data_IF_622143293054
#
_entry.id   IF_622143293054
#
_cell.length_a   1.000
_cell.length_b   1.000
_cell.length_c   1.000
_cell.angle_alpha   90.00
_cell.angle_beta   90.00
_cell.angle_gamma   90.00
#
_symmetry.space_group_name_H-M   'P 1'
#
loop_
_entity.id
_entity.type
_entity.pdbx_description
1 polymer ?
#
# COMPACT_ATOMS: atom_id res chain seq x y z
N UNK A 1 4.56 16.83 -19.04
CA UNK A 1 3.74 15.57 -18.82
C UNK A 1 4.33 14.82 -18.69
N UNK A 2 3.73 13.72 -17.40
CA UNK A 2 4.76 12.72 -17.06
C UNK A 2 3.99 11.62 -17.09
N UNK A 3 4.73 10.48 -17.80
CA UNK A 3 4.29 9.06 -18.14
C UNK A 3 4.43 8.14 -16.80
N UNK A 4 4.73 6.55 -16.91
CA UNK A 4 5.10 5.80 -16.37
C UNK A 4 6.59 5.40 -16.79
N UNK A 5 6.12 4.61 -18.61
CA UNK A 5 6.99 4.42 -19.60
C UNK A 5 8.03 5.35 -20.23
N UNK A 6 9.16 5.30 -20.61
CA UNK A 6 9.58 5.92 -21.78
C UNK A 6 8.97 5.53 -23.25
N UNK A 7 8.47 3.81 -23.39
CA UNK A 7 7.64 4.44 -24.72
C UNK A 7 6.62 5.31 -24.84
N UNK A 8 5.48 5.67 -23.55
CA UNK A 8 4.63 6.61 -23.54
C UNK A 8 4.66 7.53 -23.80
N UNK A 9 6.62 8.14 -23.11
CA UNK A 9 6.51 9.65 -23.19
C UNK A 9 6.83 9.50 -24.27
N UNK A 10 7.80 8.83 -25.48
CA UNK A 10 7.99 9.00 -26.97
C UNK A 10 6.33 8.76 -27.29
N UNK A 11 5.41 8.28 -27.67
CA UNK A 11 4.33 7.95 -28.27
C UNK A 11 3.56 9.45 -27.97
N UNK A 12 3.65 9.83 -26.87
CA UNK A 12 2.86 10.87 -26.30
C UNK A 12 3.36 11.82 -27.40
N UNK A 13 5.09 12.64 -27.07
CA UNK A 13 5.40 13.52 -27.52
C UNK A 13 5.24 13.40 -29.43
N UNK A 14 5.49 12.11 -30.05
CA UNK A 14 5.23 11.83 -31.89
C UNK A 14 3.85 11.96 -31.70
N UNK A 15 2.82 11.69 -31.06
CA UNK A 15 1.43 12.29 -31.32
C UNK A 15 1.21 13.68 -31.70
N UNK A 16 1.79 14.53 -30.36
CA UNK A 16 1.78 16.00 -30.31
C UNK A 16 2.34 16.63 -31.57
N UNK A 17 3.90 16.27 -31.82
CA UNK A 17 4.39 16.64 -33.08
C UNK A 17 4.16 16.07 -34.67
N UNK A 18 3.02 15.41 -34.53
CA UNK A 18 2.46 15.01 -35.82
C UNK A 18 1.05 15.89 -35.93
N UNK A 19 0.44 16.20 -34.63
CA UNK A 19 -0.74 16.94 -34.53
C UNK A 19 -0.10 18.49 -35.03
N UNK A 20 0.99 18.78 -34.88
CA UNK A 20 1.69 20.49 -34.99
C UNK A 20 2.00 20.39 -36.75
N UNK A 21 2.39 19.44 -37.19
CA UNK A 21 2.60 19.02 -38.18
C UNK A 21 1.56 19.32 -39.24
N UNK A 22 0.33 18.31 -38.87
CA UNK A 22 -1.17 18.37 -39.86
C UNK A 22 -1.23 19.96 -39.33
N UNK A 23 -1.03 21.07 -38.44
CA UNK A 23 -1.42 21.87 -38.23
C UNK A 23 -0.80 22.92 -39.13
N UNK A 24 0.47 22.65 -39.08
CA UNK A 24 1.62 23.15 -40.24
C UNK A 24 1.01 22.97 -42.10
N UNK A 25 0.45 21.75 -42.08
CA UNK A 25 0.05 21.82 -43.52
C UNK A 25 -1.15 22.75 -44.35
N UNK A 26 -2.11 22.54 -43.33
CA UNK A 26 -3.44 23.59 -43.57
C UNK A 26 -4.33 22.95 -44.03
N UNK A 27 -4.20 21.35 -43.79
CA UNK A 27 -5.49 20.84 -43.83
C UNK A 27 -6.07 20.38 -43.31
N UNK A 28 -7.19 21.02 -43.26
CA UNK A 28 -8.21 20.52 -41.81
C UNK A 28 -8.94 19.42 -42.19
N UNK A 29 -8.65 17.85 -40.87
CA UNK A 29 -9.24 16.81 -41.72
C UNK A 29 -10.63 16.98 -41.21
N UNK A 30 -11.41 15.81 -41.87
CA UNK A 30 -12.47 15.61 -41.88
C UNK A 30 -13.42 14.94 -40.61
N UNK A 31 -12.58 14.07 -39.82
CA UNK A 31 -13.27 13.47 -38.74
C UNK A 31 -13.53 14.98 -37.62
N UNK A 32 -14.49 15.01 -36.41
CA UNK A 32 -14.91 16.27 -35.83
C UNK A 32 -14.12 16.48 -34.65
N UNK A 33 -13.52 14.43 -34.04
CA UNK A 33 -12.39 14.92 -33.29
C UNK A 33 -11.18 15.81 -33.33
N UNK A 34 -10.45 15.04 -34.33
CA UNK A 34 -9.41 15.80 -35.22
C UNK A 34 -9.35 16.95 -36.17
N UNK A 35 -10.67 17.64 -35.78
CA UNK A 35 -10.92 19.18 -36.31
C UNK A 35 -10.32 19.79 -34.51
N UNK A 36 -10.70 19.46 -33.85
CA UNK A 36 -10.84 20.14 -32.38
C UNK A 36 -8.91 20.37 -32.08
N UNK A 37 -8.23 19.08 -32.67
CA UNK A 37 -6.80 18.70 -32.41
C UNK A 37 -6.22 19.80 -33.26
N UNK A 38 -6.56 19.88 -34.20
CA UNK A 38 -6.14 20.39 -35.44
C UNK A 38 -6.02 22.37 -35.29
N UNK A 39 -7.46 23.09 -33.96
CA UNK A 39 -7.21 24.10 -33.85
C UNK A 39 -6.44 24.19 -32.75
N UNK A 40 -6.16 23.32 -31.64
CA UNK A 40 -5.26 23.40 -30.83
C UNK A 40 -3.90 23.66 -31.09
N UNK A 41 -3.43 22.50 -31.79
CA UNK A 41 -2.02 22.51 -32.10
C UNK A 41 -2.17 23.76 -33.11
N UNK A 42 -2.89 24.71 -33.86
CA UNK A 42 -2.83 25.99 -34.51
C UNK A 42 -2.36 26.99 -33.62
N UNK A 43 -3.56 26.98 -32.38
CA UNK A 43 -2.84 28.05 -31.48
C UNK A 43 -2.16 27.70 -31.01
N UNK A 44 -1.14 26.34 -30.59
CA UNK A 44 0.13 26.07 -30.13
C UNK A 44 1.12 26.68 -30.91
N UNK A 45 1.16 26.30 -32.25
CA UNK A 45 1.90 27.01 -33.18
C UNK A 45 1.93 28.52 -33.27
N UNK A 46 1.02 29.36 -32.92
CA UNK A 46 0.75 30.68 -33.11
C UNK A 46 1.53 31.09 -31.54
N UNK A 47 1.51 30.45 -30.66
CA UNK A 47 2.16 30.69 -29.59
C UNK A 47 3.62 30.66 -29.31
N UNK A 48 4.07 29.28 -30.25
CA UNK A 48 5.31 29.03 -30.44
C UNK A 48 6.71 29.79 -31.10
N UNK A 49 5.53 30.24 -32.29
CA UNK A 49 6.45 31.50 -32.93
C UNK A 49 6.37 32.85 -32.24
N UNK A 50 4.93 33.49 -31.16
CA UNK A 50 5.64 34.38 -30.12
C UNK A 50 6.43 33.92 -29.47
N UNK A 51 6.64 33.01 -28.81
CA UNK A 51 7.87 32.76 -28.26
C UNK A 51 9.23 32.42 -28.62
N UNK A 52 9.49 32.23 -29.69
CA UNK A 52 10.47 31.41 -30.37
C UNK A 52 10.94 29.93 -29.56
N UNK A 53 9.58 29.31 -29.32
CA UNK A 53 10.25 27.52 -29.15
C UNK A 53 10.87 27.14 -29.85
N UNK A 54 10.57 27.04 -30.91
CA UNK A 54 10.72 26.43 -32.62
C UNK A 54 10.57 24.43 -31.94
N UNK A 55 9.16 24.57 -31.63
CA UNK A 55 8.96 23.14 -30.99
C UNK A 55 8.89 22.13 -31.87
N UNK A 56 9.10 21.93 -33.47
CA UNK A 56 8.99 21.37 -34.55
C UNK A 56 10.79 21.09 -34.56
N UNK A 57 11.21 21.69 -34.88
CA UNK A 57 13.05 21.75 -34.78
C UNK A 57 13.61 21.24 -33.42
N UNK A 58 13.13 21.57 -32.19
CA UNK A 58 13.19 21.42 -30.75
C UNK A 58 12.36 20.76 -30.04
N UNK A 59 12.48 19.12 -30.80
CA UNK A 59 11.32 18.39 -29.35
C UNK A 59 11.25 18.49 -28.20
N UNK A 60 12.82 18.40 -28.02
CA UNK A 60 13.10 18.19 -26.57
C UNK A 60 12.44 19.13 -25.73
N UNK A 61 12.36 20.45 -26.38
CA UNK A 61 11.45 21.65 -25.61
C UNK A 61 10.04 20.97 -25.06
N UNK A 62 9.97 20.23 -25.66
CA UNK A 62 8.69 19.45 -25.32
C UNK A 62 9.06 18.48 -23.70
N UNK A 63 8.10 19.26 -22.65
CA UNK A 63 8.55 18.72 -21.59
C UNK A 63 7.62 17.38 -21.01
N UNK A 64 7.91 16.41 -21.76
CA UNK A 64 7.48 15.03 -21.93
C UNK A 64 8.34 14.14 -21.43
N UNK A 65 8.38 13.41 -20.15
CA UNK A 65 9.40 12.36 -19.36
C UNK A 65 8.72 11.44 -18.75
N UNK A 66 8.78 10.51 -18.25
CA UNK A 66 8.91 9.33 -17.31
C UNK A 66 9.18 10.39 -15.70
N UNK A 67 8.41 10.08 -14.89
CA UNK A 67 8.11 10.35 -13.31
C UNK A 67 9.66 9.93 -12.68
N UNK A 68 10.08 9.04 -12.99
CA UNK A 68 11.38 8.20 -12.94
C UNK A 68 12.79 9.09 -13.08
N UNK A 69 12.85 9.80 -14.88
CA UNK A 69 13.48 10.47 -15.20
C UNK A 69 13.08 11.95 -14.65
N UNK A 70 12.19 12.36 -14.56
CA UNK A 70 11.84 13.44 -13.62
C UNK A 70 12.54 13.56 -12.40
N UNK A 71 12.51 12.83 -11.01
CA UNK A 71 12.81 12.26 -9.99
C UNK A 71 14.31 12.14 -10.59
N UNK A 72 15.50 11.94 -11.29
CA UNK A 72 16.89 11.62 -11.60
C UNK A 72 16.84 12.41 -11.92
N UNK A 73 16.75 13.72 -12.95
CA UNK A 73 16.66 15.25 -13.02
C UNK A 73 16.67 15.92 -11.61
N UNK A 74 15.95 16.03 -10.72
CA UNK A 74 15.04 16.84 -9.65
C UNK A 74 16.72 16.23 -8.89
N UNK A 75 17.16 15.31 -8.68
CA UNK A 75 18.22 14.61 -7.72
C UNK A 75 19.44 15.14 -8.02
N UNK A 76 19.88 15.09 -9.35
CA UNK A 76 21.01 16.25 -10.14
C UNK A 76 20.85 17.51 -9.83
N UNK A 77 20.21 18.20 -9.85
CA UNK A 77 20.54 19.59 -9.55
C UNK A 77 20.52 20.15 -8.19
N UNK A 78 20.69 19.38 -7.17
CA UNK A 78 21.10 19.41 -5.79
C UNK A 78 21.90 17.97 -5.36
N UNK A 79 23.06 17.96 -5.54
CA UNK A 79 24.05 16.77 -5.57
C UNK A 79 23.82 16.69 -3.78
N UNK A 80 23.87 18.16 -3.20
CA UNK A 80 24.43 18.18 -1.55
C UNK A 80 23.54 17.65 -0.94
N UNK A 81 22.09 18.15 -1.35
CA UNK A 81 20.71 17.61 -0.22
C UNK A 81 20.34 16.33 -0.86
N UNK A 82 20.57 15.92 -2.03
CA UNK A 82 20.26 14.60 -2.49
C UNK A 82 20.95 13.86 -1.61
N UNK A 83 22.59 14.40 -1.34
CA UNK A 83 23.30 12.92 -0.83
C UNK A 83 23.85 11.85 -1.93
N UNK A 84 23.75 12.17 -2.88
CA UNK A 84 24.34 11.41 -4.24
C UNK A 84 26.06 12.06 -4.48
N UNK A 85 26.85 13.18 -4.20
CA UNK A 85 27.81 13.17 -4.76
C UNK A 85 27.80 13.38 -5.98
N UNK A 86 28.55 12.07 -6.73
CA UNK A 86 28.37 12.18 -7.93
C UNK A 86 27.14 11.45 -8.28
N UNK A 87 26.74 11.49 -9.35
CA UNK A 87 25.86 10.29 -10.20
C UNK A 87 25.85 9.16 -10.08
N UNK A 88 25.26 8.27 -9.53
CA UNK A 88 25.26 6.97 -9.52
C UNK A 88 24.55 6.48 -10.92
N UNK A 89 24.80 5.23 -11.21
CA UNK A 89 23.60 4.65 -12.09
C UNK A 89 22.66 4.03 -11.61
N UNK A 90 21.88 3.39 -12.77
CA UNK A 90 20.16 3.07 -11.93
C UNK A 90 20.49 1.56 -12.52
N UNK A 91 20.58 1.38 -11.29
CA UNK A 91 20.65 -0.48 -11.89
C UNK A 91 18.71 -0.80 -12.01
N UNK A 92 18.89 -1.64 -13.09
CA UNK A 92 18.34 -2.36 -13.79
C UNK A 92 17.36 -2.99 -12.89
N UNK A 93 18.14 -3.89 -12.37
CA UNK A 93 17.58 -5.42 -11.89
C UNK A 93 18.87 -4.67 -10.31
N UNK A 94 17.77 -4.28 -9.40
CA UNK A 94 18.19 -4.20 -8.42
C UNK A 94 18.10 -5.34 -6.90
N UNK A 95 17.76 -6.41 -7.39
CA UNK A 95 17.86 -7.51 -6.76
C UNK A 95 19.05 -8.16 -5.94
N UNK A 96 20.04 -7.95 -6.98
CA UNK A 96 21.36 -8.56 -6.28
C UNK A 96 22.12 -7.78 -5.25
N UNK A 97 21.54 -6.33 -5.17
CA UNK A 97 22.14 -5.66 -3.93
C UNK A 97 21.27 -5.67 -2.64
N UNK A 98 19.49 -5.93 -2.99
CA UNK A 98 18.97 -6.34 -1.78
C UNK A 98 19.48 -7.32 -0.74
N UNK A 99 19.87 -8.28 -1.60
CA UNK A 99 20.18 -9.89 -1.28
C UNK A 99 21.82 -9.76 -0.38
N UNK A 100 22.68 -9.00 -0.77
CA UNK A 100 23.81 -8.49 -0.69
C UNK A 100 23.65 -7.47 0.34
N UNK A 101 22.83 -6.69 0.79
CA UNK A 101 22.45 -6.10 2.00
C UNK A 101 21.57 -6.94 3.52
N UNK A 102 21.06 -8.07 2.72
CA UNK A 102 20.20 -8.64 3.75
C UNK A 102 21.40 -9.77 4.27
N UNK A 103 22.26 -10.29 3.18
CA UNK A 103 23.12 -11.01 3.91
C UNK A 103 23.97 -10.45 5.22
N UNK A 104 24.66 -9.18 4.42
CA UNK A 104 25.39 -8.30 5.48
C UNK A 104 24.90 -8.15 6.93
N UNK A 105 23.67 -7.65 6.59
CA UNK A 105 22.77 -7.52 7.84
C UNK A 105 22.64 -8.35 9.30
N UNK A 106 22.44 -9.84 8.70
CA UNK A 106 22.80 -11.30 9.20
C UNK A 106 24.14 -11.75 9.71
N UNK A 107 25.09 -11.06 8.86
CA UNK A 107 26.34 -11.67 9.49
C UNK A 107 26.48 -10.32 10.44
N UNK A 108 25.61 -9.60 10.66
CA UNK A 108 26.67 -8.49 12.14
C UNK A 108 26.03 -8.74 13.15
N UNK A 109 25.03 -10.28 13.36
CA UNK A 109 25.14 -11.17 14.47
C UNK A 109 26.77 -11.42 15.28
N UNK A 110 27.36 -11.93 14.51
CA UNK A 110 28.94 -12.40 14.80
C UNK A 110 29.56 -11.15 15.61
N UNK A 111 29.36 -9.87 15.01
CA UNK A 111 30.03 -8.38 15.43
C UNK A 111 30.12 -7.99 16.92
N UNK A 112 29.02 -8.76 17.63
CA UNK A 112 28.54 -8.24 19.26
C UNK A 112 28.20 -6.60 19.34
N UNK A 113 27.60 -6.81 20.39
CA UNK A 113 26.68 -5.39 20.46
C UNK A 113 25.12 -4.82 20.32
N UNK A 114 24.79 -3.98 20.09
CA UNK A 114 23.23 -3.68 20.45
C UNK A 114 22.71 -4.28 18.91
N UNK A 115 23.18 -3.94 17.53
CA UNK A 115 22.86 -4.65 16.85
C UNK A 115 22.79 -5.96 16.55
N UNK A 116 24.03 -6.28 16.74
CA UNK A 116 24.11 -8.13 16.91
C UNK A 116 22.86 -8.49 17.73
N UNK A 117 22.60 -7.77 18.90
CA UNK A 117 21.38 -8.04 19.59
C UNK A 117 20.09 -8.01 18.80
N UNK A 118 19.71 -7.50 18.00
CA UNK A 118 18.57 -7.36 17.38
C UNK A 118 18.05 -8.14 16.30
N UNK A 119 20.14 -8.40 15.91
CA UNK A 119 19.66 -9.62 14.58
C UNK A 119 19.61 -10.71 15.13
N UNK A 120 20.08 -10.96 16.42
CA UNK A 120 19.74 -12.14 17.24
C UNK A 120 18.47 -12.20 17.71
N UNK A 121 17.80 -11.56 17.90
CA UNK A 121 16.53 -11.81 18.34
C UNK A 121 15.36 -11.65 17.05
N UNK A 122 16.01 -10.89 16.09
CA UNK A 122 14.79 -11.52 15.16
C UNK A 122 14.97 -13.02 14.35
N UNK A 123 16.34 -13.65 14.37
CA UNK A 123 16.99 -15.04 13.93
C UNK A 123 15.98 -16.00 15.33
N UNK A 124 15.89 -15.46 16.63
CA UNK A 124 15.40 -15.99 17.13
C UNK A 124 13.70 -16.48 17.21
N UNK A 125 13.22 -15.25 16.88
CA UNK A 125 11.66 -15.12 16.48
C UNK A 125 11.70 -16.01 15.28
N UNK A 126 12.18 -15.98 14.51
CA UNK A 126 12.32 -16.79 12.84
C UNK A 126 12.70 -18.52 13.29
N UNK A 127 12.40 -18.80 14.71
CA UNK A 127 13.59 -20.08 15.03
C UNK A 127 14.53 -20.25 14.10
N UNK A 128 15.28 -19.37 14.15
CA UNK A 128 16.79 -19.38 13.58
C UNK A 128 16.89 -19.95 11.71
N UNK A 129 15.95 -19.39 11.65
CA UNK A 129 16.20 -19.58 10.04
C UNK A 129 16.44 -18.55 9.24
N UNK A 130 18.01 -18.26 9.17
CA UNK A 130 18.62 -17.49 8.79
C UNK A 130 18.17 -17.36 7.20
N UNK A 131 17.87 -17.84 6.16
CA UNK A 131 17.42 -18.09 4.77
C UNK A 131 15.89 -17.53 4.83
N UNK A 132 14.87 -17.47 5.76
CA UNK A 132 13.74 -17.14 5.66
C UNK A 132 13.73 -15.76 6.11
N UNK A 133 14.66 -15.25 6.87
CA UNK A 133 14.90 -14.05 7.53
C UNK A 133 15.68 -13.26 5.96
N UNK A 134 16.11 -13.91 5.51
CA UNK A 134 17.42 -13.06 4.27
C UNK A 134 16.09 -13.28 3.42
N UNK A 135 15.32 -13.72 2.71
CA UNK A 135 14.55 -13.83 2.15
C UNK A 135 13.32 -12.61 2.16
N UNK A 136 12.85 -12.50 3.42
CA UNK A 136 12.04 -11.13 3.58
C UNK A 136 12.98 -10.09 3.45
N UNK A 137 13.47 -9.83 4.49
CA UNK A 137 14.56 -8.57 4.00
C UNK A 137 14.69 -8.05 3.07
N UNK A 138 15.13 -8.95 1.85
CA UNK A 138 15.09 -8.80 0.43
C UNK A 138 14.07 -8.42 0.12
N UNK A 139 12.76 -8.91 0.35
CA UNK A 139 11.41 -8.23 -0.19
C UNK A 139 10.77 -7.56 0.76
N UNK A 140 11.41 -6.84 1.72
CA UNK A 140 11.40 -5.84 2.22
C UNK A 140 11.92 -4.83 1.82
N UNK A 141 12.80 -4.24 1.54
CA UNK A 141 13.59 -3.72 0.92
C UNK A 141 13.79 -3.10 -0.75
N UNK A 142 13.09 -4.08 -1.44
CA UNK A 142 12.37 -3.86 -2.66
C UNK A 142 11.09 -2.74 -2.14
N UNK A 143 10.66 -2.75 -1.09
CA UNK A 143 9.43 -1.96 -0.54
C UNK A 143 9.48 -1.05 0.68
N UNK A 144 10.96 -0.66 0.44
CA UNK A 144 10.95 0.33 2.01
C UNK A 144 10.84 1.80 1.68
N UNK A 145 10.39 2.33 0.23
CA UNK A 145 9.36 3.36 0.25
C UNK A 145 8.37 3.67 1.01
N UNK A 146 7.45 1.93 1.39
CA UNK A 146 6.36 2.17 1.92
C UNK A 146 6.63 2.48 3.23
N UNK A 147 8.15 1.47 4.42
CA UNK A 147 7.48 1.77 6.10
C UNK A 147 9.22 2.12 6.49
N UNK A 148 9.94 2.91 5.56
CA UNK A 148 11.10 3.38 6.31
C UNK A 148 11.07 4.22 6.97
N UNK A 149 10.36 5.57 6.37
CA UNK A 149 10.01 6.72 7.47
C UNK A 149 9.03 5.99 9.06
N UNK A 150 8.23 5.28 8.54
CA UNK A 150 7.53 4.62 10.10
C UNK A 150 8.38 4.17 10.79
N UNK A 151 9.42 2.98 10.28
CA UNK A 151 10.37 2.41 10.91
C UNK A 151 11.23 3.41 12.58
N UNK A 152 11.54 4.51 11.59
CA UNK A 152 12.24 5.20 12.75
C UNK A 152 11.16 5.87 13.73
N UNK A 153 9.86 6.10 13.49
CA UNK A 153 8.90 6.24 14.79
C UNK A 153 8.56 5.11 15.24
N UNK A 154 8.61 4.04 14.93
CA UNK A 154 8.49 3.00 15.99
C UNK A 154 9.42 2.94 17.07
N UNK A 155 10.45 3.00 16.77
CA UNK A 155 11.73 3.01 17.69
C UNK A 155 11.37 4.25 18.71
N UNK A 156 10.79 5.04 18.62
CA UNK A 156 10.54 6.87 19.70
C UNK A 156 9.30 6.08 20.52
N UNK A 157 8.73 5.06 20.21
CA UNK A 157 7.70 4.88 21.26
C UNK A 157 6.59 5.31 20.78
N UNK A 158 6.47 6.37 20.35
CA UNK A 158 4.99 7.28 20.26
C UNK A 158 4.31 6.36 18.83
N UNK A 159 4.56 5.52 18.56
CA UNK A 159 3.65 4.76 17.54
C UNK A 159 2.74 3.75 17.93
N UNK A 160 3.43 3.36 19.06
CA UNK A 160 2.33 1.70 19.41
C UNK A 160 0.61 2.12 19.48
N UNK A 161 0.36 3.60 20.24
CA UNK A 161 -1.06 3.68 20.05
C UNK A 161 -1.72 3.98 18.12
N UNK A 162 -0.68 4.41 17.23
CA UNK A 162 -1.31 4.39 15.85
C UNK A 162 -0.92 2.92 14.63
N UNK A 163 -0.17 1.99 15.77
CA UNK A 163 -0.11 0.84 15.00
C UNK A 163 -1.55 0.08 15.41
N UNK A 164 -1.46 -0.01 16.71
CA UNK A 164 -2.96 -0.57 17.28
C UNK A 164 -4.14 -0.08 16.80
N UNK A 165 -4.49 1.40 17.07
CA UNK A 165 -5.57 1.69 16.60
C UNK A 165 -5.47 1.46 14.70
N UNK A 166 -4.12 1.52 13.97
CA UNK A 166 -4.43 1.20 12.66
C UNK A 166 -4.48 -0.74 12.38
N UNK A 167 -4.45 -1.51 13.20
CA UNK A 167 -4.69 -2.98 13.46
C UNK A 167 -6.43 -2.96 13.92
N UNK A 168 -6.67 -1.93 14.80
CA UNK A 168 -8.37 -1.79 15.43
C UNK A 168 -9.51 -1.50 13.64
N UNK A 169 -8.80 -0.53 13.43
CA UNK A 169 -9.35 -0.51 11.76
C UNK A 169 -9.37 -1.68 10.78
N UNK A 170 -8.78 -2.04 10.98
CA UNK A 170 -8.25 -3.28 9.90
C UNK A 170 -8.93 -4.45 10.12
N UNK A 171 -9.28 -4.74 11.77
CA UNK A 171 -10.17 -5.76 12.03
C UNK A 171 -11.59 -4.86 11.99
N UNK A 172 -11.71 -3.83 12.24
CA UNK A 172 -13.37 -3.12 12.53
C UNK A 172 -13.77 -3.64 10.82
N UNK A 173 -12.79 -2.66 9.74
CA UNK A 173 -13.51 -3.73 8.44
C UNK A 173 -13.62 -4.84 7.98
N UNK A 174 -13.59 -5.95 8.44
CA UNK A 174 -13.41 -7.39 8.59
C UNK A 174 -14.73 -7.91 9.35
N UNK A 175 -15.33 -6.97 10.57
CA UNK A 175 -16.17 -7.09 11.21
C UNK A 175 -17.27 -6.79 10.58
N UNK A 176 -16.87 -5.58 9.94
CA UNK A 176 -18.25 -5.00 9.51
C UNK A 176 -18.99 -5.71 7.97
N UNK A 177 -17.83 -6.51 7.89
CA UNK A 177 -18.22 -7.21 6.18
C UNK A 177 -18.62 -9.06 6.70
N UNK A 178 -18.64 -9.28 8.32
CA UNK A 178 -19.21 -10.03 8.95
C UNK A 178 -20.34 -10.04 8.87
N UNK A 179 -20.21 -8.50 9.78
CA UNK A 179 -22.32 -8.47 10.21
C UNK A 179 -22.97 -8.09 8.88
N UNK A 180 -22.54 -7.35 7.64
CA UNK A 180 -23.08 -7.53 6.62
C UNK A 180 -23.63 -8.62 6.23
N UNK A 181 -22.92 -9.75 5.98
CA UNK A 181 -23.44 -11.40 6.13
C UNK A 181 -23.85 -11.71 6.80
N UNK A 182 -24.11 -11.94 8.10
CA UNK A 182 -24.65 -12.28 9.47
C UNK A 182 -25.54 -10.96 10.11
N UNK A 183 -26.73 -10.60 9.17
CA UNK A 183 -26.71 -9.20 9.49
C UNK A 183 -27.97 -9.59 10.58
N UNK A 184 -28.83 -8.64 10.84
CA UNK A 184 -29.47 -8.24 12.32
C UNK A 184 -30.96 -9.51 12.51
N UNK A 185 -31.14 -9.63 11.43
CA UNK A 185 -32.09 -11.11 10.97
C UNK A 185 -31.58 -12.24 11.88
N UNK A 186 -30.35 -12.54 10.90
CA UNK A 186 -29.50 -14.20 11.02
C UNK A 186 -29.06 -13.34 12.03
N UNK A 187 -29.05 -12.67 13.26
CA UNK A 187 -28.12 -12.77 14.56
C UNK A 187 -29.55 -12.92 15.45
N UNK A 188 -30.58 -12.16 14.95
CA UNK A 188 -31.78 -12.53 15.97
C UNK A 188 -32.39 -13.71 16.08
N UNK A 189 -31.72 -14.59 14.71
CA UNK A 189 -32.26 -16.73 15.27
C UNK A 189 -31.24 -17.14 15.99
N UNK A 190 -29.45 -16.36 15.89
CA UNK A 190 -28.90 -17.49 16.11
C UNK A 190 -28.94 -16.82 17.32
N UNK A 191 -29.13 -15.61 18.18
CA UNK A 191 -29.01 -15.55 19.33
C UNK A 191 -29.22 -16.42 20.60
N UNK A 192 -30.74 -16.95 20.17
CA UNK A 192 -31.09 -17.61 21.41
C UNK A 192 -30.59 -19.67 21.28
N UNK A 193 -30.19 -19.83 19.96
CA UNK A 193 -29.15 -20.70 19.65
C UNK A 193 -28.04 -20.70 20.08
N UNK A 194 -27.24 -19.74 20.26
CA UNK A 194 -25.92 -19.62 20.42
C UNK A 194 -25.90 -19.86 21.91
N UNK A 195 -26.37 -18.85 22.84
CA UNK A 195 -27.00 -18.76 23.80
C UNK A 195 -27.52 -20.48 24.90
N UNK A 196 -28.29 -21.06 24.28
CA UNK A 196 -28.37 -22.41 24.08
C UNK A 196 -27.48 -23.28 24.09
N UNK A 197 -26.40 -23.74 23.13
CA UNK A 197 -25.26 -24.10 22.85
C UNK A 197 -24.51 -24.08 23.96
N UNK A 198 -24.33 -22.63 24.24
CA UNK A 198 -23.15 -22.05 25.40
C UNK A 198 -23.17 -22.81 26.61
N UNK A 199 -25.16 -23.09 27.08
CA UNK A 199 -25.59 -23.21 28.01
C UNK A 199 -25.14 -25.11 28.20
N UNK A 200 -25.31 -25.96 27.03
CA UNK A 200 -25.04 -27.43 26.99
C UNK A 200 -23.82 -27.83 26.52
N UNK A 201 -22.87 -26.57 26.19
CA UNK A 201 -21.28 -27.60 26.17
C UNK A 201 -19.90 -26.52 26.79
N UNK A 202 -19.58 -27.18 27.53
CA UNK A 202 -18.57 -26.46 28.33
C UNK A 202 -17.65 -26.32 27.47
N UNK A 203 -17.22 -26.18 26.07
CA UNK A 203 -16.32 -25.99 25.14
C UNK A 203 -16.85 -24.91 24.18
N UNK A 204 -18.31 -24.72 24.11
CA UNK A 204 -18.88 -23.57 23.51
C UNK A 204 -18.04 -22.28 24.40
N UNK A 205 -18.27 -21.36 23.36
CA UNK A 205 -17.52 -20.15 24.40
C UNK A 205 -18.40 -19.68 25.15
N UNK A 206 -17.86 -18.99 26.56
CA UNK A 206 -19.02 -18.05 27.56
C UNK A 206 -19.13 -16.97 27.08
N UNK A 207 -18.53 -16.22 26.27
CA UNK A 207 -19.08 -15.22 25.43
C UNK A 207 -19.99 -15.24 24.27
N UNK A 208 -20.65 -16.27 24.47
CA UNK A 208 -22.15 -16.40 23.79
C UNK A 208 -23.05 -16.72 25.05
N UNK A 209 -23.18 -17.11 25.81
CA UNK A 209 -23.91 -17.18 27.27
C UNK A 209 -24.74 -16.11 27.70
N UNK A 210 -24.02 -14.66 27.80
CA UNK A 210 -24.51 -13.58 27.69
C UNK A 210 -25.26 -12.56 26.72
N UNK A 211 -25.31 -13.58 25.29
CA UNK A 211 -25.53 -12.46 24.22
C UNK A 211 -26.79 -11.90 24.36
N UNK A 212 -26.89 -11.22 24.01
CA UNK A 212 -28.63 -10.76 23.92
C UNK A 212 -28.68 -8.81 23.01
N UNK A 213 -27.70 -8.61 22.67
CA UNK A 213 -27.55 -7.69 21.67
C UNK A 213 -27.10 -7.57 20.19
N UNK A 214 -27.75 -7.27 18.85
CA UNK A 214 -26.78 -7.43 17.88
C UNK A 214 -25.37 -7.24 18.31
N UNK A 215 -24.59 -8.16 17.54
CA UNK A 215 -23.04 -7.40 17.58
C UNK A 215 -23.20 -6.76 16.25
N UNK A 216 -22.21 -5.60 16.74
CA UNK A 216 -21.93 -4.12 15.84
C UNK A 216 -20.74 -5.00 15.00
N UNK A 217 -20.03 -3.83 14.30
CA UNK A 217 -18.47 -3.99 13.85
C UNK A 217 -17.66 -3.30 14.73
N UNK A 218 -17.57 -2.83 15.66
CA UNK A 218 -16.67 -2.39 16.74
C UNK A 218 -15.95 -3.60 17.20
N UNK A 219 -14.75 -3.27 17.73
CA UNK A 219 -13.74 -3.98 18.13
C UNK A 219 -13.93 -5.16 19.48
N UNK A 220 -14.70 -4.16 20.47
CA UNK A 220 -15.28 -5.12 21.65
C UNK A 220 -16.24 -6.44 21.25
N UNK A 221 -16.57 -5.93 19.80
CA UNK A 221 -17.11 -7.50 19.52
C UNK A 221 -16.58 -8.55 18.97
N UNK A 222 -15.51 -8.16 18.91
CA UNK A 222 -14.52 -9.16 18.13
C UNK A 222 -14.39 -10.90 19.10
N UNK A 223 -14.28 -10.92 20.14
CA UNK A 223 -14.62 -12.12 20.90
C UNK A 223 -15.23 -12.91 20.85
N UNK A 224 -16.99 -11.86 20.55
CA UNK A 224 -18.21 -12.39 20.48
C UNK A 224 -18.81 -12.85 19.04
N UNK A 225 -17.60 -12.48 18.14
CA UNK A 225 -17.58 -12.66 16.37
C UNK A 225 -17.09 -13.48 15.88
N UNK A 226 -15.75 -14.29 17.19
CA UNK A 226 -15.31 -15.44 16.80
C UNK A 226 -15.46 -16.49 17.48
N UNK A 227 -16.36 -16.43 18.48
CA UNK A 227 -17.44 -17.14 19.22
C UNK A 227 -18.60 -17.70 17.99
N UNK A 228 -19.17 -16.76 17.83
CA UNK A 228 -20.34 -16.60 16.66
C UNK A 228 -19.50 -17.48 15.45
N UNK A 229 -18.23 -17.45 14.69
CA UNK A 229 -17.53 -18.17 13.60
C UNK A 229 -17.42 -19.40 14.39
N UNK A 230 -16.71 -19.95 15.37
CA UNK A 230 -16.68 -21.17 16.13
C UNK A 230 -17.62 -21.81 16.27
N UNK A 231 -18.88 -22.06 16.41
CA UNK A 231 -20.11 -22.20 16.63
C UNK A 231 -20.40 -22.81 14.85
N UNK A 232 -20.45 -21.73 14.06
CA UNK A 232 -21.12 -21.79 12.38
C UNK A 232 -20.00 -22.84 11.92
N UNK A 233 -18.53 -22.87 11.64
CA UNK A 233 -17.58 -23.25 11.12
C UNK A 233 -16.92 -24.61 11.61
N UNK A 234 -16.96 -25.94 10.89
CA UNK A 234 -16.27 -26.80 11.39
C UNK A 234 -14.91 -26.19 11.22
N UNK A 235 -13.09 -27.27 11.59
CA UNK A 235 -12.50 -27.14 11.95
C UNK A 235 -11.73 -26.98 10.68
N UNK A 236 -12.73 -27.49 9.52
CA UNK A 236 -11.96 -27.34 8.41
C UNK A 236 -12.46 -25.67 7.58
N UNK A 237 -13.23 -24.81 8.13
CA UNK A 237 -13.26 -23.48 7.88
C UNK A 237 -14.74 -23.29 7.11
N UNK A 238 -15.47 -24.80 6.78
CA UNK A 238 -17.02 -24.67 6.12
C UNK A 238 -17.86 -24.50 7.31
N UNK A 239 -19.03 -24.12 6.85
CA UNK A 239 -20.45 -23.82 7.31
C UNK A 239 -21.19 -25.36 7.88
N UNK A 240 -21.21 -25.69 8.85
CA UNK A 240 -21.73 -26.98 9.77
C UNK A 240 -22.52 -27.45 8.76
N UNK A 241 -22.87 -28.58 8.71
CA UNK A 241 -24.19 -29.55 7.97
C UNK A 241 -24.76 -30.07 9.26
N UNK A 242 -24.31 -30.41 10.46
CA UNK A 242 -24.88 -30.70 11.52
C UNK A 242 -24.26 -30.17 12.77
N UNK A 243 -25.10 -30.59 14.19
CA UNK A 243 -24.92 -30.09 15.40
C UNK A 243 -25.24 -30.98 16.19
N UNK A 244 -24.36 -31.40 17.40
CA UNK A 244 -24.49 -32.33 17.99
C UNK A 244 -23.59 -31.37 19.66
N UNK A 245 -23.94 -32.98 20.58
CA UNK A 245 -23.44 -32.65 22.01
C UNK A 245 -22.38 -31.42 22.20
N UNK A 246 -20.95 -31.80 21.17
CA UNK A 246 -19.76 -30.88 21.39
C UNK A 246 -19.95 -29.38 20.55
N UNK A 247 -21.13 -29.27 20.28
CA UNK A 247 -21.43 -27.75 19.69
C UNK A 247 -22.64 -27.47 20.37
N UNK A 248 -22.86 -27.98 21.62
CA UNK A 248 -24.05 -27.94 22.47
C UNK A 248 -25.40 -27.95 22.40
N UNK A 249 -25.38 -29.10 21.20
CA UNK A 249 -27.02 -29.43 20.95
C UNK A 249 -27.17 -30.84 21.26
N UNK A 250 -27.52 -31.16 22.34
CA UNK A 250 -27.20 -32.86 22.71
C UNK A 250 -28.86 -33.44 21.89
N UNK A 251 -28.57 -35.09 21.70
CA UNK A 251 -30.11 -35.73 20.86
C UNK A 251 -31.52 -35.97 21.74
N UNK A 252 -31.13 -35.19 22.95
CA UNK A 252 -32.69 -35.10 23.87
C UNK A 252 -33.65 -35.08 23.38
N UNK A 253 -35.34 -35.91 23.10
CA UNK A 253 -35.69 -35.22 22.66
C UNK A 253 -36.46 -34.10 22.98
N UNK A 254 -35.91 -33.14 24.08
CA UNK A 254 -36.37 -32.02 24.71
C UNK A 254 -36.07 -30.95 24.51
N UNK A 255 -35.26 -31.34 23.15
CA UNK A 255 -34.21 -30.24 22.69
C UNK A 255 -33.86 -30.57 21.40
N UNK A 256 -35.41 -31.08 20.80
CA UNK A 256 -35.13 -31.54 19.58
C UNK A 256 -35.52 -29.98 18.21
N UNK A 257 -36.19 -29.35 18.72
CA UNK A 257 -36.87 -27.84 18.43
C UNK A 257 -35.43 -26.91 18.01
N UNK A 258 -34.50 -26.72 19.09
CA UNK A 258 -33.70 -26.02 18.91
C UNK A 258 -32.81 -26.45 17.70
N UNK A 259 -32.28 -27.95 17.76
CA UNK A 259 -31.33 -28.45 16.83
C UNK A 259 -32.09 -28.49 16.00
N UNK A 260 -33.44 -28.97 15.17
CA UNK A 260 -33.79 -28.01 14.03
C UNK A 260 -34.13 -27.35 13.23
N UNK A 261 -34.21 -25.80 14.87
CA UNK A 261 -33.83 -24.28 14.13
C UNK A 261 -32.59 -23.79 13.65
N UNK A 262 -31.65 -25.14 14.13
CA UNK A 262 -30.30 -24.52 14.13
C UNK A 262 -29.86 -25.33 12.84
N UNK A 263 -30.10 -26.32 12.55
CA UNK A 263 -30.37 -26.88 11.12
C UNK A 263 -30.67 -26.22 10.21
N UNK A 264 -31.53 -25.70 10.28
CA UNK A 264 -32.84 -24.74 9.31
C UNK A 264 -31.88 -23.23 8.96
N UNK A 265 -31.21 -22.88 9.90
CA UNK A 265 -29.98 -21.55 9.95
C UNK A 265 -29.06 -22.16 9.18
N UNK A 266 -28.39 -23.00 9.78
CA UNK A 266 -27.11 -23.60 9.01
C UNK A 266 -27.27 -23.86 7.45
N UNK A 267 -28.12 -24.30 6.77
CA UNK A 267 -29.01 -24.40 5.36
C UNK A 267 -28.88 -23.09 4.84
N UNK A 268 -29.30 -22.07 5.49
CA UNK A 268 -29.72 -21.07 4.54
C UNK A 268 -28.03 -20.16 4.65
N UNK A 269 -27.34 -20.09 5.73
CA UNK A 269 -26.19 -19.97 5.99
C UNK A 269 -25.63 -20.42 5.09
N UNK A 270 -25.09 -21.82 4.95
CA UNK A 270 -24.76 -22.13 3.61
C UNK A 270 -25.06 -21.78 2.42
N UNK A 271 -25.74 -20.98 2.02
CA UNK A 271 -26.46 -20.32 0.25
C UNK A 271 -26.07 -19.36 0.70
N UNK A 272 -25.12 -18.58 1.32
CA UNK A 272 -24.48 -17.33 1.22
C UNK A 272 -23.61 -16.91 1.21
N UNK A 273 -23.07 -16.65 0.27
CA UNK A 273 -21.72 -16.22 -0.75
C UNK A 273 -20.43 -15.73 -0.45
N UNK A 274 -19.40 -16.01 0.38
CA UNK A 274 -18.51 -15.44 0.77
C UNK A 274 -18.58 -15.37 2.51
N UNK A 275 -19.38 -15.82 2.87
CA UNK A 275 -19.35 -16.06 3.97
C UNK A 275 -18.74 -17.20 5.21
N UNK A 276 -18.61 -18.21 4.17
CA UNK A 276 -17.19 -19.25 5.03
C UNK A 276 -15.91 -18.60 4.94
N UNK A 277 -15.27 -17.82 3.92
CA UNK A 277 -13.98 -17.20 3.79
C UNK A 277 -13.95 -15.96 4.97
N UNK A 278 -15.29 -15.28 5.25
CA UNK A 278 -15.09 -14.37 5.74
C UNK A 278 -15.16 -14.58 7.55
N UNK A 279 -15.78 -15.32 7.77
CA UNK A 279 -15.81 -15.88 9.11
C UNK A 279 -14.65 -16.56 9.50
N UNK A 280 -14.06 -16.97 8.29
CA UNK A 280 -12.53 -17.82 8.47
C UNK A 280 -11.44 -17.20 9.10
N UNK A 281 -11.74 -15.79 8.15
CA UNK A 281 -10.87 -14.77 8.56
C UNK A 281 -10.59 -14.16 10.23
N UNK A 282 -12.40 -14.18 10.44
CA UNK A 282 -12.14 -13.96 11.47
C UNK A 282 -12.08 -14.66 13.17
N UNK A 283 -11.64 -15.65 12.68
CA UNK A 283 -10.74 -16.62 13.85
C UNK A 283 -9.44 -16.87 13.44
N UNK A 284 -8.56 -16.40 12.61
CA UNK A 284 -7.62 -16.21 12.87
C UNK A 284 -7.38 -14.90 13.27
N UNK A 285 -7.95 -13.62 13.40
CA UNK A 285 -7.38 -12.29 13.65
C UNK A 285 -7.30 -11.81 15.28
N UNK A 286 -6.01 -11.45 15.34
CA UNK A 286 -5.39 -11.25 16.72
C UNK A 286 -6.35 -10.07 17.37
N UNK A 287 -5.87 -9.57 18.64
CA UNK A 287 -6.44 -8.99 19.50
C UNK A 287 -5.40 -7.62 19.07
N UNK A 288 -6.27 -6.41 18.76
CA UNK A 288 -5.95 -5.00 18.26
C UNK A 288 -5.03 -4.60 19.48
N UNK A 289 -4.73 -5.45 20.73
CA UNK A 289 -3.87 -4.45 21.89
C UNK A 289 -2.74 -5.53 21.97
N UNK A 290 -1.57 -4.82 21.90
CA UNK A 290 0.06 -5.60 21.62
C UNK A 290 0.50 -5.50 22.87
N UNK A 291 0.48 -6.53 23.35
CA UNK A 291 1.34 -6.85 24.87
C UNK A 291 3.07 -6.68 24.42
N UNK A 292 3.55 -5.89 25.67
CA UNK A 292 4.94 -5.57 25.83
C UNK A 292 5.76 -6.13 24.96
N UNK A 293 5.41 -7.70 24.71
CA UNK A 293 6.46 -8.47 24.53
C UNK A 293 6.38 -8.47 22.93
N UNK A 294 5.02 -8.68 22.31
CA UNK A 294 4.77 -8.26 20.63
C UNK A 294 5.41 -7.06 20.25
N UNK A 295 5.32 -5.72 21.36
CA UNK A 295 5.66 -4.68 20.60
C UNK A 295 7.01 -4.36 20.73
N UNK A 296 7.89 -4.95 21.45
CA UNK A 296 9.08 -5.35 21.59
C UNK A 296 9.56 -6.52 20.05
N UNK A 297 8.82 -7.42 20.00
CA UNK A 297 9.22 -7.48 18.72
C UNK A 297 9.07 -6.85 17.47
N UNK A 298 8.01 -5.72 17.38
CA UNK A 298 7.52 -4.51 16.40
C UNK A 298 9.03 -3.78 16.48
N UNK A 299 9.43 -3.74 17.48
CA UNK A 299 10.33 -2.58 17.58
C UNK A 299 11.69 -3.60 17.29
N UNK A 300 11.94 -4.76 17.80
CA UNK A 300 13.38 -5.37 16.86
C UNK A 300 12.96 -5.20 15.49
N UNK A 301 11.60 -5.82 14.46
CA UNK A 301 12.00 -5.99 13.44
C UNK A 301 12.04 -4.70 12.48
N UNK A 302 11.72 -3.60 13.44
CA UNK A 302 11.98 -2.17 13.04
C UNK A 302 13.01 -1.29 12.96
N UNK A 303 13.93 -1.92 13.73
CA UNK A 303 15.02 -1.67 13.89
C UNK A 303 15.91 -2.80 12.92
N UNK A 304 15.90 -4.32 12.90
CA UNK A 304 16.53 -4.79 11.94
C UNK A 304 16.59 -4.16 10.51
N UNK A 305 15.21 -4.31 9.72
CA UNK A 305 14.76 -3.19 8.73
C UNK A 305 15.68 -1.46 8.31
N UNK A 306 15.58 -0.93 9.46
CA UNK A 306 16.85 -0.08 9.47
C UNK A 306 17.93 -0.09 9.24
N UNK A 307 18.59 -0.93 10.01
CA UNK A 307 19.99 -1.87 9.68
C UNK A 307 20.26 -2.57 7.80
N UNK A 308 19.38 -3.24 7.78
CA UNK A 308 19.33 -3.71 6.64
C UNK A 308 19.04 -2.39 5.02
N UNK A 309 18.30 -1.49 5.63
CA UNK A 309 18.33 -0.17 4.84
C UNK A 309 19.89 0.81 4.68
N UNK A 310 20.28 0.87 5.88
CA UNK A 310 21.72 1.03 5.77
C UNK A 310 22.99 0.64 5.16
N UNK A 311 22.77 -1.34 5.38
CA UNK A 311 23.23 -2.17 4.27
C UNK A 311 23.34 -1.74 2.74
N UNK A 312 21.90 -1.81 2.39
CA UNK A 312 21.93 -1.04 1.28
C UNK A 312 22.40 -0.28 0.51
N UNK A 313 22.43 0.46 1.76
CA UNK A 313 22.88 1.95 1.25
C UNK A 313 24.49 1.70 1.05
N UNK A 314 25.36 0.73 1.57
CA UNK A 314 26.91 1.00 1.47
C UNK A 314 26.77 -0.13 0.15
N UNK A 315 25.70 -0.87 0.10
CA UNK A 315 26.22 -1.86 -1.20
C UNK A 315 25.76 -1.09 -2.07
N UNK A 316 25.23 0.24 -2.90
CA UNK A 316 24.51 1.08 -3.37
C UNK A 316 25.99 1.83 -4.08
N UNK A 317 26.89 2.04 -2.62
CA UNK A 317 27.71 3.21 -2.96
C UNK A 317 28.62 2.60 -3.63
N UNK A 318 29.00 1.58 -3.11
CA UNK A 318 30.37 -0.01 -3.59
C UNK A 318 30.17 0.22 -5.06
N UNK A 319 28.97 -0.17 -5.27
CA UNK A 319 28.47 -0.38 -7.13
C UNK A 319 28.23 0.80 -7.56
N UNK A 320 28.43 1.97 -7.04
CA UNK A 320 28.41 3.11 -7.48
C UNK A 320 26.88 3.41 -8.52
N UNK A 321 25.69 2.18 -8.07
CA UNK A 321 24.10 2.27 -8.99
C UNK A 321 23.39 2.65 -7.58
N UNK A 322 21.94 2.94 -7.96
CA UNK A 322 20.78 2.52 -6.98
C UNK A 322 19.24 2.31 -7.38
N UNK A 323 18.51 2.13 -7.29
CA UNK A 323 16.96 2.13 -8.03
C UNK A 323 16.54 3.01 -7.87
N UNK A 324 15.69 2.74 -8.60
CA UNK A 324 14.36 3.78 -8.48
C UNK A 324 13.53 4.07 -7.41
N UNK A 325 13.78 3.46 -6.18
CA UNK A 325 13.23 4.02 -5.24
C UNK A 325 14.12 4.93 -4.18
N UNK A 326 15.41 4.49 -4.27
CA UNK A 326 16.64 5.52 -3.86
C UNK A 326 16.60 7.25 -4.79
N UNK A 327 15.95 6.86 -6.16
CA UNK A 327 16.38 8.53 -7.06
C UNK A 327 15.09 8.68 -6.03
N UNK A 328 13.78 8.32 -6.36
CA UNK A 328 12.51 9.11 -6.05
C UNK A 328 13.06 9.90 -4.49
N UNK A 329 13.01 9.07 -3.03
CA UNK A 329 13.31 9.33 -2.24
C UNK A 329 14.65 11.11 -2.07
N UNK A 330 15.34 10.37 -2.88
CA UNK A 330 16.56 11.39 -3.40
C UNK A 330 16.05 12.76 -3.64
N UNK A 331 14.90 12.76 -4.64
CA UNK A 331 14.35 13.66 -5.51
C UNK A 331 13.38 14.61 -4.18
N UNK A 332 12.82 13.54 -3.83
CA UNK A 332 12.35 14.11 -2.42
C UNK A 332 12.59 15.38 -1.31
N UNK A 333 14.25 14.40 -1.06
CA UNK A 333 15.28 15.28 -0.47
C UNK A 333 15.65 16.88 -0.91
N UNK A 334 15.78 16.65 -2.14
CA UNK A 334 16.28 17.82 -2.98
C UNK A 334 15.08 18.97 -3.30
N UNK A 335 14.25 18.66 -2.56
CA UNK A 335 13.10 19.60 -3.02
C UNK A 335 12.84 20.30 -1.69
N UNK A 336 13.24 19.41 -0.78
CA UNK A 336 13.29 19.54 0.92
C UNK A 336 11.85 19.21 1.44
N UNK A 337 11.86 19.51 2.86
CA UNK A 337 10.33 19.23 3.73
C UNK A 337 9.32 20.41 3.46
N UNK A 338 8.05 20.36 4.26
CA UNK A 338 6.99 21.56 4.41
C UNK A 338 7.10 22.60 5.34
N UNK A 339 8.24 22.56 6.21
CA UNK A 339 8.62 23.26 7.09
C UNK A 339 10.22 24.61 6.33
N UNK A 340 10.58 23.78 5.32
CA UNK A 340 12.01 24.65 4.94
C UNK A 340 12.11 23.87 3.51
N UNK A 341 11.22 24.66 2.78
CA UNK A 341 11.37 24.35 0.78
C UNK A 341 12.52 24.65 0.38
N UNK A 342 13.27 24.20 -0.49
CA UNK A 342 14.64 24.44 -1.13
C UNK A 342 14.44 25.50 -2.17
N UNK A 343 15.67 26.14 -2.34
CA UNK A 343 15.54 26.98 -3.37
C UNK A 343 15.01 26.17 -4.84
N UNK A 344 15.85 25.10 -4.84
CA UNK A 344 14.93 24.68 -6.19
C UNK A 344 13.82 24.17 -6.07
N UNK A 345 12.67 24.21 -5.05
CA UNK A 345 11.44 24.06 -4.87
C UNK A 345 10.77 25.29 -5.37
N UNK A 346 11.31 26.37 -4.79
CA UNK A 346 10.82 27.73 -5.27
C UNK A 346 11.07 27.79 -7.32
N UNK A 347 12.23 27.51 -7.52
CA UNK A 347 12.54 27.77 -8.83
C UNK A 347 11.40 26.97 -9.53
N UNK A 348 10.85 25.86 -9.18
CA UNK A 348 10.18 24.95 -9.78
C UNK A 348 8.65 25.53 -10.12
N UNK A 349 8.33 26.13 -8.88
CA UNK A 349 7.06 26.97 -8.86
C UNK A 349 6.58 27.58 -9.51
N UNK A 350 7.55 28.45 -9.48
CA UNK A 350 7.31 29.49 -10.79
C UNK A 350 7.19 28.73 -12.41
N UNK A 351 8.36 27.91 -12.05
CA UNK A 351 8.89 27.24 -13.59
C UNK A 351 7.62 26.61 -14.43
N UNK A 352 6.93 25.76 -13.22
CA UNK A 352 5.85 25.06 -13.34
C UNK A 352 4.28 25.33 -13.12
N UNK A 353 3.77 25.35 -14.32
CA UNK A 353 2.39 25.59 -14.60
C UNK A 353 1.22 24.99 -14.59
N UNK A 354 1.50 24.11 -15.07
CA UNK A 354 0.55 22.56 -15.73
C UNK A 354 1.63 21.50 -15.64
N UNK A 355 0.84 20.50 -14.72
CA UNK A 355 1.58 19.63 -14.63
C UNK A 355 0.38 18.22 -14.53
N UNK A 356 0.83 17.74 -15.90
CA UNK A 356 0.01 16.63 -16.38
C UNK A 356 0.15 15.45 -15.79
N UNK A 357 -0.08 14.24 -15.42
CA UNK A 357 0.00 12.80 -14.82
C UNK A 357 -0.53 11.59 -15.57
N UNK A 358 -0.02 10.78 -16.39
CA UNK A 358 -0.83 9.88 -16.90
C UNK A 358 -0.57 8.34 -16.46
N UNK A 359 -1.06 7.24 -16.43
CA UNK A 359 -0.77 6.20 -15.51
C UNK A 359 -1.02 6.15 -14.07
N UNK A 360 -1.38 7.19 -13.42
CA UNK A 360 -1.35 7.53 -12.23
C UNK A 360 -1.70 6.27 -11.26
N UNK A 361 -2.38 5.46 -11.42
CA UNK A 361 -2.37 4.05 -11.03
C UNK A 361 -0.95 3.54 -10.37
N UNK A 362 -0.04 3.69 -11.11
CA UNK A 362 1.32 2.77 -11.48
C UNK A 362 2.30 3.78 -10.48
N UNK A 363 2.09 4.70 -9.81
CA UNK A 363 2.43 5.66 -9.03
C UNK A 363 2.80 4.80 -7.59
N UNK A 364 4.06 4.90 -7.54
CA UNK A 364 4.74 4.49 -6.12
C UNK A 364 3.96 6.10 -4.92
N UNK A 365 4.31 5.62 -3.66
CA UNK A 365 3.75 6.17 -2.42
C UNK A 365 4.71 8.07 -2.63
N UNK A 366 5.85 7.47 -2.88
CA UNK A 366 7.23 8.20 -2.62
C UNK A 366 7.15 8.98 -4.33
N UNK A 367 6.57 8.44 -5.10
CA UNK A 367 6.21 9.67 -6.53
C UNK A 367 5.28 10.72 -6.61
N UNK A 368 4.15 9.95 -5.57
CA UNK A 368 2.92 10.78 -5.31
C UNK A 368 3.49 11.45 -4.40
N UNK A 369 4.14 11.38 -3.04
CA UNK A 369 4.81 12.47 -2.20
C UNK A 369 5.23 13.54 -3.08
N UNK A 370 6.19 13.30 -3.96
CA UNK A 370 6.98 13.81 -4.93
C UNK A 370 6.22 15.11 -5.41
N UNK A 371 4.94 14.80 -6.29
CA UNK A 371 4.12 15.44 -6.55
C UNK A 371 3.36 16.74 -6.02
N UNK A 372 2.99 15.67 -4.67
CA UNK A 372 2.44 16.82 -3.85
C UNK A 372 3.04 17.79 -3.21
N UNK A 373 4.47 17.38 -3.20
CA UNK A 373 5.41 18.57 -2.80
C UNK A 373 5.43 20.07 -3.88
N UNK A 374 6.04 19.34 -5.22
CA UNK A 374 5.75 19.94 -6.82
C UNK A 374 4.63 21.04 -6.60
N UNK A 375 3.20 20.51 -6.37
CA UNK A 375 2.33 21.32 -6.19
C UNK A 375 1.77 21.88 -5.06
N UNK A 376 2.69 22.03 -4.07
CA UNK A 376 2.19 22.35 -2.62
C UNK A 376 2.33 23.90 -3.05
N UNK A 377 1.15 25.01 -2.20
CA UNK A 377 0.95 25.93 -2.74
C UNK A 377 0.07 26.69 -3.79
N UNK A 378 -0.08 25.43 -5.04
CA UNK A 378 -1.06 25.31 -5.86
C UNK A 378 -2.65 26.20 -5.28
N UNK A 379 -2.83 26.84 -5.43
CA UNK A 379 -4.44 27.20 -5.61
C UNK A 379 -5.60 27.38 -6.47
N UNK A 380 -6.71 26.94 -6.04
CA UNK A 380 -8.24 27.10 -7.01
C UNK A 380 -8.04 28.31 -7.27
N UNK A 381 -7.68 28.69 -9.18
CA UNK A 381 -8.02 29.94 -9.83
C UNK A 381 -6.97 30.42 -10.02
N UNK A 382 -5.55 29.90 -9.43
CA UNK A 382 -4.20 30.57 -9.74
C UNK A 382 -3.88 30.46 -10.97
N UNK A 383 -4.12 30.00 -11.88
CA UNK A 383 -3.88 29.83 -13.44
C UNK A 383 -3.01 28.74 -13.29
N UNK A 384 -2.67 27.52 -12.04
CA UNK A 384 -1.89 25.93 -12.67
C UNK A 384 -2.82 24.96 -12.70
N UNK A 385 -2.45 24.26 -13.15
CA UNK A 385 -2.96 22.84 -13.46
C UNK A 385 -2.35 21.45 -13.10
N UNK A 386 -3.30 21.00 -12.04
CA UNK A 386 -2.76 19.21 -11.90
C UNK A 386 -3.97 18.94 -12.48
N UNK A 387 -3.34 18.24 -13.91
CA UNK A 387 -4.41 16.94 -14.05
C UNK A 387 -3.67 15.77 -14.35
N UNK A 388 -4.62 14.28 -13.44
CA UNK A 388 -4.12 13.28 -13.33
C UNK A 388 -5.35 12.25 -13.59
N UNK A 389 -4.80 11.55 -14.73
CA UNK A 389 -5.00 10.26 -15.80
C UNK A 389 -5.12 8.93 -15.02
N UNK A 390 -6.11 7.96 -14.83
CA UNK A 390 -5.57 6.76 -14.04
C UNK A 390 -7.27 5.91 -14.08
N UNK A 391 -6.97 4.79 -14.52
CA UNK A 391 -7.47 3.68 -14.07
C UNK A 391 -7.40 2.77 -13.16
N UNK A 392 -8.13 2.53 -11.75
CA UNK A 392 -7.19 1.78 -10.84
C UNK A 392 -7.39 0.04 -11.33
N UNK A 393 -8.40 -0.03 -11.82
CA UNK A 393 -8.42 -1.66 -12.36
C UNK A 393 -7.30 -1.77 -13.65
N UNK A 394 -6.55 -0.72 -14.26
CA UNK A 394 -5.65 -1.16 -15.07
C UNK A 394 -4.43 -1.09 -14.16
N UNK A 395 -4.07 -1.04 -13.17
CA UNK A 395 -3.26 -1.54 -12.22
C UNK A 395 -2.48 -2.59 -12.29
N UNK A 396 -1.41 -2.80 -12.93
CA UNK A 396 -0.52 -4.02 -13.07
C UNK A 396 0.54 -4.06 -12.00
N UNK A 397 0.84 -3.05 -11.77
CA UNK A 397 2.02 -2.84 -10.57
C UNK A 397 1.43 -3.18 -9.67
N UNK A 398 0.57 -4.00 -9.19
CA UNK A 398 0.00 -3.88 -7.58
C UNK A 398 1.07 -4.49 -6.92
N UNK A 399 2.01 -4.80 -7.13
CA UNK A 399 3.54 -5.16 -6.51
C UNK A 399 4.41 -4.10 -5.72
N UNK A 400 4.21 -3.16 -6.37
CA UNK A 400 4.30 -1.61 -5.88
C UNK A 400 3.71 -0.86 -5.12
N UNK A 401 2.48 -1.50 -4.40
CA UNK A 401 1.59 -1.09 -3.35
C UNK A 401 1.52 -1.56 -2.47
#
# INVERSE_FOLDING_TARGET
>A
ALTFTNKAATEMRDRILRSLETAVSGVLPAEPHKQLTFRLAGQALARDAERAWGLLDHPGRLRITTLDALCASLARQMPYLSRFGSQPGVAEDAEPHYATAARRTLEMVEAGGADADVVAGALAFMDNNAGRLESLLVAMLGKRDQWLHHASRIESGAMKAEVEAGFAALIERDLAAAASLVNGRVQSLLMPLARFAAANAPGVSDTLADWTAPLTAGIADLPRWQSVAGLLLTGSGTVRKTVDKRCGFPADKEFADQKKAMLELLADLRATTGLEETLGVLLALPQPQLSEAEWATVECFSRLLRLAAGQLWLAFQEAGEVDFIEIAARAGLALGDDEAPTDLAQALDYAIRHLLVDEFQDTSPTQVGLLERLTRGWMPDDGRTLFVVGDPMQSIYRFRK
#
